data_IF_409598315506
#
_entry.id   IF_409598315506
#
_cell.length_a   1.000
_cell.length_b   1.000
_cell.length_c   1.000
_cell.angle_alpha   90.00
_cell.angle_beta   90.00
_cell.angle_gamma   90.00
#
_symmetry.space_group_name_H-M   'P 1'
#
loop_
_entity.id
_entity.type
_entity.pdbx_description
1 polymer ?
#
# COMPACT_ATOMS: atom_id res chain seq x y z
N UNK A 1 -6.33 -8.53 -16.07
CA UNK A 1 -7.53 -7.02 -15.89
C UNK A 1 -8.62 -7.06 -14.79
N UNK A 2 -8.89 -6.06 -14.27
CA UNK A 2 -9.63 -5.73 -13.03
C UNK A 2 -11.05 -4.73 -13.73
N UNK A 3 -12.59 -5.30 -14.33
CA UNK A 3 -13.02 -4.41 -13.88
C UNK A 3 -14.20 -3.91 -13.30
N UNK A 4 -13.95 -2.65 -12.76
CA UNK A 4 -15.00 -1.79 -11.96
C UNK A 4 -16.17 -1.73 -12.32
N UNK A 5 -17.05 -1.01 -11.59
CA UNK A 5 -18.34 -0.72 -12.28
C UNK A 5 -18.24 0.39 -13.31
N UNK A 6 -17.12 0.83 -13.24
CA UNK A 6 -16.87 2.18 -14.85
C UNK A 6 -15.41 2.52 -14.63
N UNK A 7 -14.90 1.70 -14.59
CA UNK A 7 -13.13 2.02 -14.65
C UNK A 7 -12.33 0.25 -14.60
N UNK A 8 -11.67 0.24 -16.03
CA UNK A 8 -10.75 -1.04 -16.08
C UNK A 8 -9.65 -0.36 -15.33
N UNK A 9 -8.87 -1.57 -14.66
CA UNK A 9 -7.56 -1.57 -14.11
C UNK A 9 -7.17 -2.78 -14.81
N UNK A 10 -5.73 -2.19 -15.83
CA UNK A 10 -5.06 -3.67 -16.24
C UNK A 10 -3.77 -3.19 -15.90
N UNK A 11 -3.30 -2.33 -15.54
CA UNK A 11 -1.56 -1.54 -15.24
C UNK A 11 -1.40 -0.78 -13.96
N UNK A 12 -1.08 -1.44 -13.02
CA UNK A 12 -0.50 -0.64 -11.46
C UNK A 12 0.85 -0.61 -11.93
N UNK A 13 0.88 0.61 -11.37
CA UNK A 13 2.38 1.34 -10.49
C UNK A 13 2.64 0.80 -9.10
N UNK A 14 3.79 0.84 -8.89
CA UNK A 14 4.12 0.50 -7.51
C UNK A 14 5.18 1.12 -6.82
N UNK A 15 5.22 1.78 -6.26
CA UNK A 15 6.15 2.86 -6.05
C UNK A 15 6.79 2.96 -4.29
N UNK A 16 7.89 2.44 -4.35
CA UNK A 16 8.75 1.91 -3.51
C UNK A 16 8.51 0.42 -3.53
N UNK A 17 9.98 -0.35 -3.54
CA UNK A 17 10.26 -1.51 -4.01
C UNK A 17 10.86 -2.37 -2.12
N UNK A 18 10.31 -2.07 -0.94
CA UNK A 18 10.20 -2.45 -0.05
C UNK A 18 9.41 -3.97 0.51
N UNK A 19 9.56 -4.45 1.22
CA UNK A 19 9.04 -5.82 2.09
C UNK A 19 7.72 -5.40 1.09
N UNK A 20 6.73 -4.44 1.50
CA UNK A 20 5.09 -3.57 1.32
C UNK A 20 5.07 -3.85 0.10
N UNK A 21 5.93 -3.00 -0.53
CA UNK A 21 5.71 -2.60 -2.30
C UNK A 21 6.13 -3.98 -2.70
N UNK A 22 7.33 -4.88 -2.42
CA UNK A 22 7.29 -6.32 -3.32
C UNK A 22 5.93 -7.26 -3.21
N UNK A 23 5.93 -7.39 -1.98
CA UNK A 23 4.63 -8.11 -1.63
C UNK A 23 3.03 -7.21 -2.42
N UNK A 24 2.83 -6.07 -2.48
CA UNK A 24 2.07 -5.60 -3.51
C UNK A 24 2.12 -6.27 -4.84
N UNK A 25 3.40 -6.24 -4.89
CA UNK A 25 4.00 -6.27 -6.83
C UNK A 25 3.57 -7.89 -7.37
N UNK A 26 3.73 -8.62 -6.17
CA UNK A 26 3.58 -10.07 -6.22
C UNK A 26 2.41 -10.55 -6.54
N UNK A 27 1.32 -9.80 -5.46
CA UNK A 27 0.06 -9.76 -5.36
C UNK A 27 -1.14 -9.05 -6.30
N UNK A 28 -0.53 -8.08 -6.94
CA UNK A 28 -1.22 -7.80 -8.52
C UNK A 28 -0.92 -8.50 -9.68
N UNK A 29 0.36 -9.25 -9.52
CA UNK A 29 0.64 -10.28 -10.15
C UNK A 29 -0.43 -11.45 -10.62
N UNK A 30 -0.05 -11.86 -9.39
CA UNK A 30 -1.06 -12.93 -8.65
C UNK A 30 -2.73 -12.83 -9.66
N UNK A 31 -2.82 -11.89 -9.48
CA UNK A 31 -4.30 -11.48 -10.24
C UNK A 31 -4.39 -11.35 -11.83
N UNK A 32 -3.28 -11.25 -12.32
CA UNK A 32 -3.53 -11.00 -13.62
C UNK A 32 -3.03 -9.37 -13.75
N UNK A 33 -2.20 -8.81 -13.70
CA UNK A 33 -2.11 -7.68 -13.38
C UNK A 33 -0.87 -7.48 -14.39
N UNK A 34 -0.59 -5.88 -14.80
CA UNK A 34 0.85 -5.89 -15.06
C UNK A 34 0.96 -4.47 -14.35
N UNK A 35 2.45 -5.30 -13.78
CA UNK A 35 3.09 -3.99 -12.44
C UNK A 35 4.40 -3.54 -13.02
N UNK A 36 4.13 -2.17 -12.60
CA UNK A 36 5.60 -1.62 -13.11
C UNK A 36 5.77 -1.22 -11.95
N UNK A 37 7.18 -1.49 -11.21
CA UNK A 37 7.89 -0.74 -10.22
C UNK A 37 8.95 0.05 -9.87
N UNK A 38 8.88 0.89 -8.71
CA UNK A 38 10.08 1.62 -8.85
C UNK A 38 10.48 1.80 -7.45
N UNK A 39 12.18 1.92 -7.78
CA UNK A 39 12.58 2.13 -6.39
C UNK A 39 13.77 3.14 -6.46
N UNK A 40 14.17 4.00 -5.45
CA UNK A 40 16.23 4.68 -6.41
C UNK A 40 16.84 3.86 -5.99
N UNK A 41 16.44 2.63 -5.29
CA UNK A 41 17.92 1.55 -4.55
C UNK A 41 18.58 1.11 -5.76
N UNK A 42 19.89 0.88 -5.97
CA UNK A 42 20.42 0.21 -7.08
C UNK A 42 19.67 -1.71 -7.33
N UNK A 43 20.35 -1.97 -5.87
CA UNK A 43 19.78 -3.46 -5.79
C UNK A 43 18.16 -3.53 -5.96
N UNK A 44 17.10 -2.72 -5.96
CA UNK A 44 15.88 -3.13 -5.71
C UNK A 44 14.91 -3.65 -7.09
N UNK A 45 15.92 -3.77 -8.10
CA UNK A 45 15.17 -4.93 -9.27
C UNK A 45 15.21 -6.11 -8.33
N UNK A 46 16.46 -6.39 -8.16
CA UNK A 46 17.04 -7.83 -7.84
C UNK A 46 16.19 -8.31 -6.55
N UNK A 47 16.10 -7.24 -5.53
CA UNK A 47 15.00 -7.61 -4.10
C UNK A 47 13.81 -7.87 -4.85
N UNK A 48 13.34 -7.16 -5.28
CA UNK A 48 11.75 -7.38 -6.04
C UNK A 48 11.69 -8.93 -6.41
N UNK A 49 12.54 -8.87 -7.64
CA UNK A 49 12.32 -10.43 -8.25
C UNK A 49 12.09 -11.53 -7.34
N UNK A 50 13.29 -11.59 -6.35
CA UNK A 50 13.60 -12.37 -5.11
C UNK A 50 12.04 -12.50 -4.21
N UNK A 51 11.76 -11.05 -3.97
CA UNK A 51 10.31 -11.38 -3.06
C UNK A 51 9.01 -11.84 -4.23
N UNK A 52 8.91 -11.61 -5.15
CA UNK A 52 8.05 -12.10 -6.20
C UNK A 52 8.23 -13.47 -6.12
N UNK A 53 9.24 -14.41 -6.40
CA UNK A 53 9.86 -15.58 -6.54
C UNK A 53 9.28 -16.38 -5.30
N UNK A 54 9.78 -15.50 -4.09
CA UNK A 54 9.54 -16.24 -2.49
C UNK A 54 8.56 -16.66 -2.57
N UNK A 55 7.10 -15.59 -3.24
CA UNK A 55 6.01 -15.20 -2.79
C UNK A 55 5.40 -16.13 -3.62
N UNK A 56 5.61 -16.64 -4.55
CA UNK A 56 4.55 -17.15 -5.94
C UNK A 56 4.68 -18.33 -5.31
N UNK A 57 4.96 -19.63 -4.45
CA UNK A 57 4.36 -20.77 -4.56
C UNK A 57 2.98 -20.61 -3.44
N UNK A 58 3.52 -19.86 -2.74
CA UNK A 58 2.11 -18.89 -1.65
C UNK A 58 0.65 -18.67 -2.39
N UNK A 59 0.89 -17.91 -3.35
CA UNK A 59 -0.27 -17.44 -4.12
C UNK A 59 -0.25 -18.28 -4.88
N UNK A 60 0.07 -19.40 -5.53
CA UNK A 60 -0.44 -20.22 -6.12
C UNK A 60 -1.12 -21.18 -5.23
N UNK A 61 -0.94 -21.61 -3.83
CA UNK A 61 -1.91 -22.03 -3.12
C UNK A 61 -3.21 -21.69 -2.74
N UNK A 62 -2.91 -20.18 -3.06
CA UNK A 62 -4.01 -19.38 -2.50
C UNK A 62 -5.03 -19.24 -3.81
N UNK A 63 -4.80 -19.54 -4.74
CA UNK A 63 -5.16 -19.25 -6.40
C UNK A 63 -5.03 -18.07 -6.94
N UNK A 64 -4.53 -18.61 -8.29
CA UNK A 64 -4.25 -17.40 -9.21
C UNK A 64 -5.09 -16.94 -10.30
N UNK A 65 -5.01 -15.45 -10.84
CA UNK A 65 -6.00 -15.46 -11.87
C UNK A 65 -5.62 -16.40 -13.25
N UNK A 66 -6.41 -16.63 -14.00
CA UNK A 66 -6.23 -17.12 -15.70
C UNK A 66 -5.13 -16.69 -16.42
N UNK A 67 -4.80 -15.03 -15.67
CA UNK A 67 -3.86 -14.80 -16.50
C UNK A 67 -2.11 -14.03 -15.49
N UNK A 68 -2.12 -14.46 -14.53
CA UNK A 68 -1.70 -14.61 -13.76
C UNK A 68 -0.07 -14.89 -14.08
N UNK A 69 0.97 -14.21 -14.14
CA UNK A 69 2.37 -14.70 -14.40
C UNK A 69 3.30 -13.79 -13.34
N UNK A 70 4.55 -14.44 -12.84
CA UNK A 70 5.37 -13.57 -11.90
C UNK A 70 6.67 -13.21 -12.78
N UNK A 71 6.05 -12.99 -14.38
CA UNK A 71 7.28 -12.50 -15.38
C UNK A 71 6.32 -10.83 -15.83
N UNK A 72 5.00 -10.59 -15.70
CA UNK A 72 4.44 -9.38 -15.89
C UNK A 72 4.86 -8.27 -15.64
N UNK A 73 5.75 -7.92 -15.02
CA UNK A 73 5.99 -6.79 -14.45
C UNK A 73 7.80 -6.03 -14.74
N UNK A 74 8.06 -4.95 -14.93
CA UNK A 74 8.90 -4.07 -15.10
C UNK A 74 9.48 -3.20 -14.04
N UNK A 75 10.77 -2.78 -14.76
CA UNK A 75 11.22 -2.05 -12.98
C UNK A 75 11.98 -0.35 -13.41
N UNK A 76 11.46 0.23 -13.13
CA UNK A 76 11.60 1.60 -13.52
C UNK A 76 12.38 2.80 -12.04
N UNK A 77 13.53 3.14 -12.33
CA UNK A 77 14.19 3.76 -11.46
C UNK A 77 13.61 4.89 -11.16
N UNK A 78 12.91 5.54 -11.80
CA UNK A 78 12.75 6.99 -12.12
C UNK A 78 10.75 7.21 -11.79
N UNK A 79 10.33 7.47 -10.49
CA UNK A 79 9.08 7.30 -10.21
C UNK A 79 7.87 7.48 -11.37
N UNK A 80 8.07 8.87 -11.70
CA UNK A 80 7.48 9.41 -13.08
C UNK A 80 6.74 8.39 -14.13
N UNK A 81 7.81 8.16 -14.48
CA UNK A 81 8.59 7.11 -15.43
C UNK A 81 7.27 5.35 -15.37
N UNK A 82 7.75 5.39 -13.85
CA UNK A 82 7.12 4.03 -13.84
C UNK A 82 5.33 4.23 -13.08
N UNK A 83 4.67 5.20 -13.09
CA UNK A 83 3.75 5.56 -13.03
C UNK A 83 3.14 5.91 -14.51
N UNK A 84 3.42 6.17 -15.31
CA UNK A 84 3.44 6.48 -16.89
C UNK A 84 2.51 5.54 -17.64
N UNK A 85 1.45 6.22 -17.76
CA UNK A 85 -0.08 5.08 -18.60
C UNK A 85 -0.76 3.61 -17.31
N UNK A 86 -0.66 3.71 -16.12
CA UNK A 86 -0.96 3.38 -14.80
C UNK A 86 -2.04 3.34 -14.93
N UNK A 87 -2.91 2.51 -14.32
CA UNK A 87 -4.04 2.72 -14.51
C UNK A 87 -4.68 2.60 -12.75
N UNK A 88 -3.74 2.73 -12.18
CA UNK A 88 -3.72 2.71 -10.28
C UNK A 88 -2.52 2.82 -9.90
N UNK A 89 -2.29 3.59 -9.01
CA UNK A 89 -0.54 3.88 -8.06
C UNK A 89 -1.07 3.16 -6.72
N UNK A 90 0.16 2.38 -6.09
CA UNK A 90 0.18 1.93 -4.80
C UNK A 90 1.53 2.37 -4.25
N UNK A 91 1.55 3.17 -3.53
CA UNK A 91 2.72 3.98 -3.11
C UNK A 91 3.25 2.84 -1.52
N UNK A 92 4.48 2.93 -1.78
CA UNK A 92 4.76 1.77 -0.31
C UNK A 92 6.52 2.63 -0.16
N UNK A 93 6.60 3.34 -0.72
CA UNK A 93 8.24 4.48 0.17
C UNK A 93 7.89 4.42 1.52
N UNK A 94 9.21 4.77 1.92
CA UNK A 94 9.85 5.24 3.79
C UNK A 94 8.86 6.22 3.96
N UNK A 95 8.20 5.49 5.59
CA UNK A 95 7.42 6.31 6.49
C UNK A 95 7.70 7.49 7.19
N UNK A 96 7.94 8.47 6.16
CA UNK A 96 8.40 9.78 6.56
C UNK A 96 8.14 10.88 5.58
N UNK A 97 6.88 11.71 6.55
CA UNK A 97 6.09 12.92 5.53
C UNK A 97 7.05 13.37 4.52
N UNK A 98 8.36 13.65 4.68
CA UNK A 98 9.38 14.76 3.49
C UNK A 98 9.46 13.48 2.06
N UNK A 99 9.81 12.09 2.60
CA UNK A 99 9.63 11.66 1.06
C UNK A 99 8.48 11.46 0.76
N UNK A 100 7.16 10.90 1.36
CA UNK A 100 5.97 10.77 0.72
C UNK A 100 5.61 11.90 0.24
N UNK A 101 5.35 13.32 0.81
CA UNK A 101 5.12 14.24 0.17
C UNK A 101 5.47 14.60 -0.89
N UNK A 102 7.39 14.82 -1.62
CA UNK A 102 7.47 15.01 -2.24
C UNK A 102 7.60 13.86 -3.42
N UNK A 103 7.20 12.54 -3.05
CA UNK A 103 7.36 11.46 -3.85
C UNK A 103 5.69 11.62 -4.47
N UNK A 104 4.79 12.15 -3.49
CA UNK A 104 3.33 12.45 -3.97
C UNK A 104 3.08 13.50 -4.67
N UNK A 105 3.53 14.60 -4.58
CA UNK A 105 3.80 15.42 -5.71
C UNK A 105 4.09 15.14 -6.81
N UNK A 106 5.11 14.55 -6.92
CA UNK A 106 5.58 13.89 -8.33
C UNK A 106 5.12 13.30 -9.32
N UNK A 107 4.84 12.45 -8.42
CA UNK A 107 3.50 11.43 -8.72
C UNK A 107 1.98 12.06 -9.34
N UNK A 108 1.64 12.84 -8.49
CA UNK A 108 0.07 13.69 -8.87
C UNK A 108 0.81 14.78 -10.12
N UNK A 109 1.47 15.38 -10.66
CA UNK A 109 2.07 15.46 -11.43
C UNK A 109 1.85 14.53 -13.09
N UNK A 110 2.46 13.23 -12.60
CA UNK A 110 2.70 12.46 -13.71
C UNK A 110 1.69 11.13 -14.12
N UNK A 111 0.98 11.59 -13.11
CA UNK A 111 -0.38 10.83 -13.61
C UNK A 111 -1.61 11.16 -14.03
N UNK A 112 -2.36 10.81 -14.88
CA UNK A 112 -4.02 11.42 -15.23
C UNK A 112 -4.53 11.83 -14.17
N UNK A 113 -5.24 12.53 -14.30
CA UNK A 113 -6.26 12.99 -12.89
C UNK A 113 -7.38 11.77 -12.22
N UNK A 114 -7.52 10.81 -12.97
CA UNK A 114 -8.78 10.29 -12.85
C UNK A 114 -7.75 8.40 -12.00
N UNK A 115 -6.73 8.96 -12.15
CA UNK A 115 -5.92 7.80 -11.50
C UNK A 115 -5.70 8.18 -9.96
N UNK A 116 -6.54 7.15 -8.96
CA UNK A 116 -6.19 6.78 -7.97
C UNK A 116 -4.82 6.42 -6.99
N UNK A 117 -4.27 7.38 -6.61
CA UNK A 117 -2.95 7.36 -5.79
C UNK A 117 -3.04 6.70 -4.32
N UNK A 118 -3.21 5.32 -4.10
CA UNK A 118 -3.12 4.89 -2.70
C UNK A 118 -1.56 5.16 -2.12
N UNK A 119 -1.44 4.98 -0.42
CA UNK A 119 -0.67 5.47 -0.16
C UNK A 119 -0.54 4.24 1.02
N UNK A 120 0.59 3.26 1.17
CA UNK A 120 0.61 2.10 1.87
C UNK A 120 1.06 2.99 3.32
N UNK A 121 0.97 3.99 3.76
CA UNK A 121 1.42 4.48 4.73
C UNK A 121 0.18 3.79 6.28
N UNK A 122 0.65 3.83 7.50
CA UNK A 122 0.04 3.43 8.92
C UNK A 122 0.01 4.11 9.55
N UNK A 123 0.75 5.62 9.49
CA UNK A 123 0.61 5.87 10.62
C UNK A 123 0.69 7.56 10.32
N UNK A 124 1.05 8.00 9.05
CA UNK A 124 1.36 9.57 8.86
C UNK A 124 -0.19 9.83 8.17
N UNK A 125 -0.60 10.99 8.38
CA UNK A 125 -2.10 11.81 7.84
C UNK A 125 -2.10 12.25 6.58
N UNK A 126 -2.70 11.33 5.93
CA UNK A 126 -2.99 11.89 4.27
C UNK A 126 -3.42 12.79 4.05
N UNK A 127 -4.38 13.92 5.14
CA UNK A 127 -4.63 15.02 5.05
C UNK A 127 -3.51 15.92 4.93
N UNK A 128 -2.14 15.72 5.79
CA UNK A 128 -1.14 16.43 5.56
C UNK A 128 -0.15 16.14 4.33
N UNK A 129 -0.14 14.29 4.06
CA UNK A 129 0.32 13.93 2.56
C UNK A 129 0.26 14.77 0.65
N UNK A 130 -1.48 15.30 1.49
CA UNK A 130 -1.95 15.90 -0.22
C UNK A 130 -1.97 16.78 -0.07
N UNK A 131 -1.40 17.56 1.40
CA UNK A 131 -1.18 19.22 0.83
C UNK A 131 -0.84 20.24 -0.08
N UNK A 132 0.36 19.44 -1.08
CA UNK A 132 1.26 19.98 -2.04
C UNK A 132 0.95 19.44 -3.50
N UNK A 133 0.04 18.55 -3.23
CA UNK A 133 -0.82 18.05 -4.83
C UNK A 133 -2.19 18.85 -5.43
N UNK A 134 -2.34 18.94 -6.32
CA UNK A 134 -2.17 19.67 -7.19
C UNK A 134 -4.39 19.22 -7.44
N UNK A 135 -4.13 17.55 -7.31
CA UNK A 135 -5.44 16.66 -7.25
C UNK A 135 -5.43 16.25 -6.21
N UNK A 136 -5.61 16.75 -4.91
CA UNK A 136 -6.16 15.82 -3.80
C UNK A 136 -6.51 15.09 -3.71
N UNK A 137 -7.87 15.24 -4.30
CA UNK A 137 -8.67 14.35 -4.33
C UNK A 137 -8.78 12.86 -4.83
N UNK A 138 -7.59 12.91 -5.44
CA UNK A 138 -7.42 11.22 -5.47
C UNK A 138 -6.97 10.56 -4.80
N UNK A 139 -6.16 10.94 -4.11
CA UNK A 139 -4.99 10.40 -2.88
C UNK A 139 -5.93 10.13 -1.87
N UNK A 140 -5.69 8.62 -1.09
CA UNK A 140 -6.41 7.59 -0.38
C UNK A 140 -4.92 6.89 0.25
N UNK A 141 -5.37 6.48 1.62
CA UNK A 141 -4.52 5.62 2.15
C UNK A 141 -4.91 4.17 1.61
N UNK A 142 -4.28 3.04 1.18
CA UNK A 142 -4.86 2.14 1.27
C UNK A 142 -3.65 1.20 1.51
N UNK A 143 -3.79 0.53 3.00
CA UNK A 143 -2.61 0.32 4.15
C UNK A 143 -3.27 -1.17 4.13
N UNK A 144 -2.19 -1.86 3.47
CA UNK A 144 -2.14 -3.57 4.16
C UNK A 144 -1.41 -4.10 5.14
N UNK A 145 -2.00 -4.64 5.75
CA UNK A 145 -1.64 -5.73 6.90
C UNK A 145 -0.45 -6.86 6.34
N UNK A 146 0.74 -6.44 6.74
CA UNK A 146 1.54 -7.20 6.47
C UNK A 146 1.56 -9.28 6.94
N UNK A 147 1.92 -9.68 5.75
CA UNK A 147 2.74 -9.67 4.42
C UNK A 147 1.39 -9.34 3.43
N UNK A 148 1.18 -7.98 2.55
CA UNK A 148 0.14 -7.84 1.88
C UNK A 148 -0.48 -9.16 0.79
N UNK A 149 0.67 -9.85 0.38
CA UNK A 149 0.36 -11.04 -0.77
C UNK A 149 -0.83 -12.36 0.09
N UNK A 150 -0.66 -12.46 1.85
CA UNK A 150 -1.19 -13.04 1.99
C UNK A 150 -2.50 -12.37 2.92
N UNK A 151 -1.96 -11.37 3.67
CA UNK A 151 -3.54 -10.81 4.75
C UNK A 151 -3.95 -9.91 3.83
N UNK A 152 -5.46 -10.52 3.19
CA UNK A 152 -6.80 -9.83 2.69
C UNK A 152 -7.07 -8.42 2.95
N UNK A 153 -6.75 -8.28 4.58
CA UNK A 153 -7.03 -6.83 4.85
C UNK A 153 -6.54 -5.88 4.87
N UNK A 154 -7.34 -5.02 3.96
CA UNK A 154 -6.65 -3.11 3.59
C UNK A 154 -7.69 -2.32 4.35
N UNK A 155 -7.01 -0.64 4.87
CA UNK A 155 -7.51 -0.27 5.54
C UNK A 155 -7.51 1.09 3.99
N UNK A 156 -8.87 1.53 4.13
CA UNK A 156 -8.64 2.78 3.30
C UNK A 156 -9.57 3.82 4.03
N UNK A 157 -8.55 4.86 4.04
CA UNK A 157 -8.79 6.04 4.86
C UNK A 157 -8.44 7.27 3.63
N UNK A 158 -9.50 7.95 3.82
CA UNK A 158 -9.70 9.54 2.87
C UNK A 158 -9.33 10.87 3.72
N UNK A 159 -8.23 11.65 3.41
CA UNK A 159 -8.13 12.67 3.80
C UNK A 159 -9.48 13.83 3.97
N UNK A 160 -9.14 15.09 4.37
CA UNK A 160 -9.87 16.31 3.83
C UNK A 160 -10.40 16.63 2.55
N UNK A 161 -9.46 16.42 2.19
CA UNK A 161 -9.59 16.69 0.27
C UNK A 161 -9.76 15.64 -0.34
N UNK A 162 -9.53 14.65 0.04
CA UNK A 162 -10.43 13.26 -0.86
C UNK A 162 -11.75 13.07 -1.43
N UNK A 163 -11.76 13.30 -2.31
CA UNK A 163 -13.30 12.47 -2.85
C UNK A 163 -13.81 11.37 -2.07
N UNK A 164 -15.22 11.14 -1.59
CA UNK A 164 -16.29 9.89 -2.01
C UNK A 164 -15.80 8.87 -3.12
N UNK A 165 -15.56 9.45 -4.43
CA UNK A 165 -15.41 8.71 -5.49
C UNK A 165 -13.75 8.05 -5.50
N UNK A 166 -13.45 8.60 -4.96
CA UNK A 166 -11.85 7.96 -5.27
C UNK A 166 -11.66 6.68 -3.86
N UNK A 167 -12.64 6.96 -2.73
CA UNK A 167 -12.35 5.63 -1.54
C UNK A 167 -13.44 4.89 -2.66
N UNK A 168 -14.66 5.13 -3.26
CA UNK A 168 -14.99 4.19 -3.54
C UNK A 168 -14.59 3.32 -4.70
N UNK A 169 -13.98 3.66 -5.52
CA UNK A 169 -13.19 3.19 -6.67
C UNK A 169 -12.25 2.27 -6.06
N UNK A 170 -10.93 2.85 -4.80
CA UNK A 170 -9.80 2.29 -4.40
C UNK A 170 -10.81 1.38 -3.21
N UNK A 171 -11.69 0.96 -2.93
CA UNK A 171 -12.38 0.10 -2.06
C UNK A 171 -12.89 -1.14 -3.33
N UNK A 172 -13.65 -0.81 -4.45
CA UNK A 172 -13.88 -1.79 -5.46
C UNK A 172 -12.81 -2.34 -5.71
N UNK A 173 -11.77 -1.78 -6.33
CA UNK A 173 -10.33 -2.06 -6.95
C UNK A 173 -9.74 -2.94 -5.69
N UNK A 174 -9.65 -2.76 -4.66
CA UNK A 174 -9.21 -3.83 -3.46
C UNK A 174 -9.92 -5.21 -3.28
N UNK A 175 -11.17 -4.61 -3.71
CA UNK A 175 -12.37 -6.00 -3.35
C UNK A 175 -12.56 -6.95 -4.57
N UNK A 176 -11.87 -6.26 -5.88
CA UNK A 176 -11.91 -7.37 -6.96
C UNK A 176 -10.47 -7.92 -7.04
N UNK A 177 -10.03 -7.77 -6.85
CA UNK A 177 -8.37 -8.56 -6.48
C UNK A 177 -8.43 -9.63 -5.24
N UNK A 178 -9.68 -9.44 -4.54
CA UNK A 178 -9.70 -10.69 -3.41
C UNK A 178 -9.20 -10.17 -2.12
N UNK A 179 -9.23 -8.54 -1.90
CA UNK A 179 -9.16 -8.12 -0.58
C UNK A 179 -10.59 -7.37 0.23
N UNK A 180 -10.12 -7.64 1.35
CA UNK A 180 -11.32 -7.21 2.45
C UNK A 180 -11.16 -5.65 3.02
N UNK A 181 -11.45 -4.64 1.64
CA UNK A 181 -10.92 -3.13 2.35
C UNK A 181 -11.67 -2.77 3.45
N UNK A 182 -11.32 -2.29 4.49
CA UNK A 182 -12.55 -1.75 5.35
C UNK A 182 -12.24 -0.02 5.55
N UNK A 183 -13.07 0.56 5.47
CA UNK A 183 -13.57 2.01 5.32
C UNK A 183 -13.32 2.67 6.80
N UNK A 184 -12.31 3.28 7.33
CA UNK A 184 -12.14 3.88 8.01
C UNK A 184 -12.57 5.16 8.40
N UNK A 185 -12.53 6.20 9.45
CA UNK A 185 -13.19 7.74 9.25
C UNK A 185 -11.78 8.09 8.80
N UNK A 186 -11.95 9.37 8.11
CA UNK A 186 -11.37 10.40 7.99
C UNK A 186 -10.28 10.46 9.56
N UNK A 187 -8.65 10.95 8.99
CA UNK A 187 -8.12 11.09 10.32
C UNK A 187 -8.02 12.34 10.33
N UNK A 188 -8.62 13.03 11.73
CA UNK A 188 -8.69 14.20 11.86
C UNK A 188 -9.73 14.57 12.29
N UNK A 189 -10.80 13.59 12.30
CA UNK A 189 -11.77 13.69 13.38
C UNK A 189 -11.56 13.51 14.91
N UNK A 190 -11.75 14.47 15.82
CA UNK A 190 -11.44 14.43 17.10
C UNK A 190 -12.31 13.57 18.24
N UNK A 191 -13.17 12.86 17.55
CA UNK A 191 -14.30 12.06 17.87
C UNK A 191 -14.63 10.74 17.97
N UNK A 192 -14.12 9.78 17.87
CA UNK A 192 -13.45 8.38 17.79
C UNK A 192 -12.47 8.40 18.11
N UNK A 193 -12.17 7.67 19.16
CA UNK A 193 -11.02 7.35 19.79
C UNK A 193 -10.83 6.34 18.98
N UNK A 194 -9.14 6.41 18.81
CA UNK A 194 -8.02 5.30 18.19
C UNK A 194 -7.35 4.61 19.19
N UNK A 195 -8.56 3.60 19.52
CA UNK A 195 -7.46 2.50 20.10
C UNK A 195 -6.67 1.82 19.39
N UNK A 196 -5.50 1.87 19.76
CA UNK A 196 -4.20 1.73 19.12
C UNK A 196 -4.13 0.52 19.16
N UNK A 197 -4.33 -0.37 18.10
CA UNK A 197 -3.95 -1.75 17.84
C UNK A 197 -2.40 -1.60 17.58
N UNK A 198 -1.83 -0.11 18.24
CA UNK A 198 -0.16 -0.30 18.14
C UNK A 198 0.53 -1.43 18.68
N UNK A 199 -0.02 -2.27 19.62
CA UNK A 199 0.87 -3.34 19.87
C UNK A 199 1.42 -4.41 19.15
N UNK A 200 0.78 -4.75 18.00
CA UNK A 200 0.98 -5.73 17.22
C UNK A 200 2.12 -5.70 15.66
N UNK A 201 2.53 -4.10 15.54
CA UNK A 201 3.20 -3.86 14.32
C UNK A 201 4.69 -3.90 14.64
N UNK A 202 4.87 -3.84 15.96
CA UNK A 202 7.00 -3.65 16.58
C UNK A 202 7.14 -4.73 17.31
N UNK A 203 6.87 -5.90 16.55
CA UNK A 203 7.58 -7.21 17.28
C UNK A 203 8.17 -8.01 16.40
N UNK A 204 8.50 -7.06 15.14
CA UNK A 204 8.86 -8.19 14.43
C UNK A 204 10.22 -7.75 13.32
N UNK A 205 10.54 -6.45 13.77
CA UNK A 205 11.64 -5.73 13.14
C UNK A 205 12.98 -5.37 13.85
N UNK A 206 13.49 -5.82 14.67
CA UNK A 206 14.64 -6.11 15.30
C UNK A 206 15.10 -7.47 15.15
N UNK A 207 15.92 -8.00 14.67
CA UNK A 207 16.74 -9.44 14.35
C UNK A 207 17.85 -9.01 15.64
N UNK A 208 18.23 -9.95 16.48
CA UNK A 208 20.00 -9.89 17.14
C UNK A 208 19.39 -8.92 18.90
N UNK A 209 18.97 -9.26 19.51
CA UNK A 209 19.57 -9.64 21.01
C UNK A 209 18.93 -10.32 22.06
N UNK A 210 18.71 -11.39 21.78
CA UNK A 210 18.54 -12.67 22.95
C UNK A 210 19.40 -12.34 24.31
N UNK A 211 19.08 -11.54 25.50
CA UNK A 211 19.32 -11.82 26.46
C UNK A 211 19.30 -10.58 27.30
N UNK A 212 18.57 -10.35 27.99
CA UNK A 212 18.19 -9.59 29.46
C UNK A 212 17.14 -8.99 29.79
N UNK A 213 16.63 -9.65 31.05
CA UNK A 213 15.55 -8.66 31.90
C UNK A 213 14.26 -8.76 31.85
N UNK A 214 13.41 -9.47 31.85
CA UNK A 214 12.09 -9.81 32.29
C UNK A 214 12.20 -8.95 34.18
N UNK A 215 11.99 -8.19 34.40
CA UNK A 215 11.42 -7.59 35.55
C UNK A 215 10.56 -6.26 35.81
N UNK A 216 9.54 -7.71 36.29
CA UNK A 216 8.39 -6.18 36.68
C UNK A 216 7.58 -5.23 36.32
N UNK A 217 6.14 -5.56 35.94
CA UNK A 217 5.25 -4.91 35.70
C UNK A 217 4.47 -4.84 36.40
N UNK A 218 3.38 -3.52 36.66
CA UNK A 218 2.62 -3.68 38.45
C UNK A 218 1.46 -3.86 38.15
N UNK A 219 0.06 -4.63 38.64
CA UNK A 219 -0.70 -5.17 38.44
C UNK A 219 -1.69 -4.17 37.90
N UNK A 220 -2.65 -3.84 36.51
CA UNK A 220 -3.52 -3.24 36.62
C UNK A 220 -4.92 -3.66 37.62
N UNK A 221 -5.37 -2.95 38.56
CA UNK A 221 -6.37 -3.24 39.08
C UNK A 221 -7.55 -2.84 37.98
N UNK A 222 -8.29 -3.46 37.64
CA UNK A 222 -9.93 -3.09 36.78
C UNK A 222 -10.83 -2.37 37.87
N UNK A 223 -11.14 -1.13 37.62
CA UNK A 223 -12.42 -0.53 39.07
C UNK A 223 -13.87 -1.56 37.98
N UNK A 224 -14.43 -1.47 39.26
CA UNK A 224 -16.01 -2.63 38.90
C UNK A 224 -16.80 -1.95 38.28
#
# INVERSE_FOLDING_TARGET
>A
MVKLTEIEIRRVAVIGAGTIGASWAAYFLAHGLDVTVSDPAPDARDKVARHIDGAWPALEKLGLAPEASPDRWRFQADPSAAADGADFCQESAPERYEIKIELLRRLDRALPREVVIASSSSGLLISRLQEHCNYAERLVIGHPFNPPHIVPLVEVVGGFKTAQATIVTAMEFYRAIGKHPRRDAPSGSTTVGWRPLRAWCWQFSAGSDRRRRCRRLPRCRLPP
#
